data_IF_399212310966
#
_entry.id   IF_399212310966
#
_cell.length_a   1.000
_cell.length_b   1.000
_cell.length_c   1.000
_cell.angle_alpha   90.00
_cell.angle_beta   90.00
_cell.angle_gamma   90.00
#
_symmetry.space_group_name_H-M   'P 1'
#
loop_
_entity.id
_entity.type
_entity.pdbx_description
1 polymer ?
#
# COMPACT_ATOMS: atom_id res chain seq x y z
N UNK A 1 -6.75 -9.87 14.82
CA UNK A 1 -6.27 -8.93 14.22
C UNK A 1 -7.66 -8.99 12.52
N UNK A 2 -8.48 -8.17 12.43
CA UNK A 2 -9.23 -8.73 11.43
C UNK A 2 -8.32 -7.22 9.98
N UNK A 3 -8.12 -8.17 8.78
CA UNK A 3 -7.43 -7.00 7.71
C UNK A 3 -8.84 -6.70 6.37
N UNK A 4 -8.76 -5.38 6.80
CA UNK A 4 -9.71 -4.90 5.63
C UNK A 4 -8.95 -4.84 4.23
N UNK A 5 -9.79 -6.10 3.21
CA UNK A 5 -9.04 -6.31 1.91
C UNK A 5 -9.69 -7.52 1.12
N UNK A 6 -9.81 -7.28 0.20
CA UNK A 6 -10.07 -8.43 -1.23
C UNK A 6 -9.18 -8.92 -1.33
N UNK A 7 -7.53 -8.95 -1.58
CA UNK A 7 -6.97 -9.55 -1.78
C UNK A 7 -5.80 -9.93 -0.90
N UNK A 8 -6.09 -11.29 -1.64
CA UNK A 8 -5.83 -12.50 -0.74
C UNK A 8 -4.13 -12.51 -0.58
N UNK A 9 -3.48 -12.06 -1.38
CA UNK A 9 -1.98 -11.73 -1.63
C UNK A 9 -1.20 -10.80 0.00
N UNK A 10 -2.27 -9.82 -0.29
CA UNK A 10 -1.77 -9.00 0.88
C UNK A 10 -2.10 -9.55 2.34
N UNK A 11 -2.99 -10.19 2.38
CA UNK A 11 -3.64 -10.89 3.85
C UNK A 11 -2.42 -11.99 4.17
N UNK A 12 -2.11 -12.55 3.39
CA UNK A 12 -0.53 -13.66 3.45
C UNK A 12 0.65 -12.85 3.86
N UNK A 13 0.73 -11.73 3.01
CA UNK A 13 2.14 -11.11 3.18
C UNK A 13 1.66 -10.05 5.02
N UNK A 14 0.61 -10.37 5.42
CA UNK A 14 0.16 -9.40 6.75
C UNK A 14 0.15 -10.73 7.97
N UNK A 15 -0.38 -11.78 7.67
CA UNK A 15 0.58 -13.14 8.01
C UNK A 15 1.90 -13.64 8.49
N UNK A 16 2.34 -13.37 7.75
CA UNK A 16 3.99 -13.53 7.54
C UNK A 16 4.21 -12.78 8.79
N UNK A 17 3.97 -10.83 8.35
CA UNK A 17 5.06 -10.15 9.32
C UNK A 17 4.10 -10.78 10.72
N UNK A 18 3.30 -10.70 11.36
CA UNK A 18 2.34 -10.83 12.32
C UNK A 18 2.24 -12.71 13.09
N UNK A 19 3.29 -13.48 12.57
CA UNK A 19 2.99 -14.47 12.74
C UNK A 19 2.78 -15.25 14.08
N UNK A 20 4.10 -14.01 14.88
CA UNK A 20 4.70 -14.27 16.02
C UNK A 20 3.60 -13.66 17.40
N UNK A 21 2.78 -12.68 16.90
CA UNK A 21 2.38 -11.34 17.57
C UNK A 21 0.49 -11.59 17.70
N UNK A 22 -0.22 -12.44 16.53
CA UNK A 22 -1.41 -11.86 16.41
C UNK A 22 -2.06 -13.19 15.11
N UNK A 23 -2.95 -13.45 15.29
CA UNK A 23 -3.87 -14.14 13.85
C UNK A 23 -4.49 -12.73 13.36
N UNK A 24 -4.23 -12.82 11.68
CA UNK A 24 -4.87 -12.20 10.36
C UNK A 24 -5.77 -12.52 10.27
N UNK A 25 -7.00 -12.53 9.97
CA UNK A 25 -8.50 -12.65 9.12
C UNK A 25 -8.55 -11.83 8.46
N UNK A 26 -8.72 -12.57 6.94
CA UNK A 26 -9.35 -11.43 6.25
C UNK A 26 -11.06 -10.90 6.63
N UNK A 27 -11.23 -9.83 6.19
CA UNK A 27 -12.61 -8.75 6.20
C UNK A 27 -12.86 -7.98 5.48
N UNK A 28 -13.65 -8.20 4.52
CA UNK A 28 -14.22 -7.72 3.41
C UNK A 28 -15.66 -6.96 3.89
N UNK A 29 -14.42 -5.69 3.41
CA UNK A 29 -15.96 -4.62 4.40
C UNK A 29 -15.19 -3.45 3.19
N UNK A 30 -16.24 -2.58 2.64
CA UNK A 30 -16.12 -1.65 1.52
C UNK A 30 -16.49 -0.17 2.38
N UNK A 31 -15.68 0.50 2.85
CA UNK A 31 -15.55 1.46 3.28
C UNK A 31 -15.51 2.98 2.43
N UNK A 32 -16.11 3.97 2.90
CA UNK A 32 -15.95 5.17 2.07
C UNK A 32 -14.36 5.83 2.55
N UNK A 33 -13.99 5.96 1.45
CA UNK A 33 -12.63 7.09 1.48
C UNK A 33 -12.90 8.18 1.46
N UNK A 34 -12.05 8.74 2.35
CA UNK A 34 -11.87 10.03 2.16
C UNK A 34 -10.90 10.81 1.23
N UNK A 35 -11.29 12.09 0.60
CA UNK A 35 -10.77 12.54 -0.15
C UNK A 35 -9.59 13.37 0.59
N UNK A 36 -7.86 12.96 0.63
CA UNK A 36 -6.94 13.12 1.21
C UNK A 36 -5.93 13.35 0.32
N UNK A 37 -5.05 13.93 0.79
CA UNK A 37 -3.36 14.00 0.41
C UNK A 37 -2.84 13.18 1.04
N UNK A 38 -3.40 12.54 2.17
CA UNK A 38 -2.37 11.72 2.57
C UNK A 38 -2.99 10.25 3.05
N UNK A 39 -2.12 9.19 2.73
CA UNK A 39 -2.40 8.16 3.14
C UNK A 39 -2.44 7.53 4.35
N UNK A 40 -2.02 8.31 5.07
CA UNK A 40 -2.06 7.94 7.11
C UNK A 40 -3.56 8.44 7.04
N UNK A 41 -3.75 9.43 6.66
CA UNK A 41 -5.65 9.91 7.11
C UNK A 41 -6.55 9.13 6.70
N UNK A 42 -6.51 8.55 5.27
CA UNK A 42 -7.25 7.83 4.44
C UNK A 42 -7.20 6.37 5.35
N UNK A 43 -6.05 5.81 5.56
CA UNK A 43 -6.21 4.66 5.94
C UNK A 43 -6.63 4.56 7.80
N UNK A 44 -6.18 5.40 8.32
CA UNK A 44 -6.75 5.96 9.83
C UNK A 44 -8.17 5.71 9.70
N UNK A 45 -9.13 6.64 8.86
CA UNK A 45 -10.36 7.03 8.30
C UNK A 45 -11.47 5.53 8.55
N UNK A 46 -10.43 4.79 7.57
CA UNK A 46 -10.67 3.32 7.11
C UNK A 46 -10.78 2.35 8.17
N UNK A 47 -9.48 2.27 8.76
CA UNK A 47 -9.38 1.84 10.22
C UNK A 47 -10.55 1.97 11.21
N UNK A 48 -10.47 2.81 11.68
CA UNK A 48 -11.79 3.09 12.35
C UNK A 48 -13.90 3.14 12.11
N UNK A 49 -13.68 3.05 11.30
CA UNK A 49 -15.22 2.35 10.17
C UNK A 49 -15.38 1.29 10.30
N UNK A 50 -14.08 0.39 9.57
CA UNK A 50 -13.89 -1.39 9.70
C UNK A 50 -14.29 -1.81 11.04
N UNK A 51 -13.51 -1.06 11.98
CA UNK A 51 -13.71 -1.48 13.75
C UNK A 51 -15.04 -1.46 14.30
N UNK A 52 -15.42 -0.03 13.87
CA UNK A 52 -17.21 -0.35 13.82
C UNK A 52 -17.80 -1.17 12.98
N UNK A 53 -17.63 -1.29 11.93
CA UNK A 53 -18.25 -2.40 11.31
C UNK A 53 -18.23 -3.86 11.77
N UNK A 54 -17.05 -3.77 12.41
CA UNK A 54 -16.54 -5.44 12.67
C UNK A 54 -17.17 -5.90 14.22
N UNK A 55 -18.12 -4.62 15.07
CA UNK A 55 -18.61 -5.03 15.82
C UNK A 55 -17.78 -4.48 17.13
N UNK A 56 -16.52 -3.88 16.78
CA UNK A 56 -15.58 -2.84 17.76
C UNK A 56 -15.18 -3.82 19.14
N UNK A 57 -15.09 -4.79 18.65
CA UNK A 57 -14.69 -5.93 19.83
C UNK A 57 -12.90 -6.27 19.45
N UNK A 58 -13.01 -6.37 18.09
CA UNK A 58 -11.57 -6.95 17.55
C UNK A 58 -10.77 -6.21 16.68
N UNK A 59 -9.57 -5.96 16.97
CA UNK A 59 -8.52 -4.88 16.23
C UNK A 59 -8.78 -4.76 14.80
N UNK A 60 -8.53 -3.95 13.92
CA UNK A 60 -8.79 -3.87 12.74
C UNK A 60 -7.16 -3.16 12.03
N UNK A 61 -6.90 -3.79 10.72
CA UNK A 61 -6.04 -3.28 10.48
C UNK A 61 -6.87 -2.65 8.83
N UNK A 62 -6.26 -1.73 7.85
CA UNK A 62 -6.25 -0.98 6.97
C UNK A 62 -5.03 -1.30 5.98
N UNK A 63 -4.92 -1.13 5.10
CA UNK A 63 -3.82 -0.67 4.00
C UNK A 63 -4.24 -0.30 2.51
N UNK A 64 -3.45 1.45 2.86
CA UNK A 64 -3.81 2.25 1.82
C UNK A 64 -2.66 2.50 0.96
N UNK A 65 -2.31 2.66 -0.50
CA UNK A 65 -0.87 2.78 -1.06
C UNK A 65 -1.06 3.57 -2.50
N UNK A 66 -0.50 4.33 -2.85
CA UNK A 66 -0.28 4.94 -4.38
C UNK A 66 1.14 5.15 -4.86
N UNK A 67 1.12 5.32 -6.00
CA UNK A 67 2.04 5.68 -6.95
C UNK A 67 2.40 7.41 -6.55
N UNK A 68 3.87 8.05 -6.09
CA UNK A 68 4.14 9.41 -6.11
C UNK A 68 5.31 9.94 -6.98
N UNK A 69 5.04 10.19 -8.32
CA UNK A 69 5.75 10.87 -9.10
C UNK A 69 6.25 12.55 -8.78
N UNK A 70 7.54 12.11 -8.50
CA UNK A 70 8.24 13.83 -8.40
C UNK A 70 7.73 14.73 -9.38
N UNK A 71 8.07 14.70 -10.50
CA UNK A 71 7.29 15.60 -11.63
C UNK A 71 6.08 16.48 -11.78
N UNK A 72 5.22 15.35 -11.08
CA UNK A 72 3.87 15.79 -10.53
C UNK A 72 3.25 16.18 -9.17
N UNK A 73 4.58 16.79 -8.66
CA UNK A 73 4.25 17.00 -6.92
C UNK A 73 3.75 15.71 -6.48
N UNK A 74 3.80 14.63 -6.83
CA UNK A 74 3.22 13.67 -6.05
C UNK A 74 2.20 13.02 -6.36
N UNK A 75 1.32 13.64 -7.46
CA UNK A 75 0.20 12.73 -8.39
C UNK A 75 1.33 11.45 -8.85
N UNK A 76 -0.34 10.59 -8.69
CA UNK A 76 -1.35 10.63 -8.59
C UNK A 76 -1.69 10.48 -6.91
N UNK A 77 -0.63 10.02 -6.59
CA UNK A 77 -0.28 9.39 -4.67
C UNK A 77 -1.82 8.69 -4.39
N UNK A 78 -2.43 9.32 -3.33
CA UNK A 78 -3.80 8.49 -2.88
C UNK A 78 -4.90 8.16 -3.85
N UNK A 79 -4.85 8.78 -5.18
CA UNK A 79 -5.73 8.46 -6.44
C UNK A 79 -5.23 7.60 -7.43
N UNK A 80 -3.90 6.75 -6.73
CA UNK A 80 -3.33 5.79 -8.21
C UNK A 80 -4.32 4.62 -8.53
N UNK A 81 -5.13 4.13 -7.56
CA UNK A 81 -6.23 3.41 -8.20
C UNK A 81 -7.17 3.68 -9.22
N UNK A 82 -7.68 5.37 -8.60
CA UNK A 82 -8.31 5.80 -10.10
C UNK A 82 -8.01 6.02 -11.40
N UNK A 83 -7.05 6.57 -11.16
CA UNK A 83 -5.90 7.07 -12.20
C UNK A 83 -5.95 6.07 -13.12
N UNK A 84 -5.40 4.91 -12.45
CA UNK A 84 -5.23 3.64 -13.55
C UNK A 84 -6.17 3.45 -14.00
N UNK A 85 -7.24 2.78 -13.44
CA UNK A 85 -8.91 2.12 -13.77
C UNK A 85 -9.31 3.33 -15.03
N UNK A 86 -9.13 4.58 -14.69
CA UNK A 86 -9.81 5.92 -15.97
C UNK A 86 -8.62 6.28 -16.97
N UNK A 87 -7.33 6.07 -16.81
CA UNK A 87 -6.41 6.47 -17.65
C UNK A 87 -5.86 5.29 -18.24
N UNK A 88 -5.25 4.75 -16.98
CA UNK A 88 -4.33 3.24 -17.62
C UNK A 88 -3.08 3.70 -17.82
N UNK A 89 -2.21 2.51 -16.97
CA UNK A 89 -1.01 2.74 -17.35
C UNK A 89 0.10 3.37 -18.45
N UNK A 90 -0.12 3.34 -19.91
CA UNK A 90 0.05 3.44 -21.04
C UNK A 90 -0.11 5.00 -20.98
N UNK A 91 -1.30 5.65 -20.15
CA UNK A 91 -1.57 7.12 -20.77
C UNK A 91 -0.80 7.49 -19.52
N UNK A 92 -0.51 7.05 -18.39
CA UNK A 92 -0.12 7.77 -16.99
C UNK A 92 1.87 7.88 -17.79
N UNK A 93 2.29 6.84 -18.57
CA UNK A 93 3.83 6.75 -19.00
C UNK A 93 3.77 7.72 -20.13
N UNK A 94 2.52 7.89 -21.02
CA UNK A 94 2.69 9.02 -22.00
C UNK A 94 2.95 10.48 -21.60
N UNK A 95 2.52 10.95 -20.71
CA UNK A 95 2.97 11.85 -19.96
C UNK A 95 3.74 11.82 -19.12
N UNK A 96 4.42 10.82 -18.62
CA UNK A 96 5.48 10.81 -17.93
C UNK A 96 6.64 11.25 -18.89
N UNK A 97 6.71 10.27 -19.80
CA UNK A 97 8.02 10.20 -20.52
C UNK A 97 8.53 11.17 -21.15
N UNK A 98 7.67 12.66 -20.67
CA UNK A 98 8.16 14.45 -21.45
C UNK A 98 8.60 15.15 -20.16
N UNK A 99 9.17 14.43 -19.01
CA UNK A 99 9.18 15.15 -17.87
C UNK A 99 10.76 14.76 -18.12
N UNK A 100 11.25 15.75 -17.16
CA UNK A 100 12.77 15.89 -16.94
C UNK A 100 13.03 15.51 -15.17
N UNK A 101 11.91 14.95 -14.66
CA UNK A 101 11.74 14.52 -13.64
C UNK A 101 11.04 13.00 -13.41
N UNK A 102 11.62 12.13 -13.31
CA UNK A 102 10.77 11.14 -13.54
C UNK A 102 10.84 9.77 -12.24
N UNK A 103 11.53 10.37 -11.09
CA UNK A 103 11.86 9.91 -9.83
C UNK A 103 10.30 9.69 -9.55
N UNK A 104 10.37 8.31 -9.01
CA UNK A 104 9.04 8.27 -7.91
C UNK A 104 8.93 7.18 -6.83
N UNK A 105 7.66 6.64 -6.36
CA UNK A 105 7.84 6.18 -5.08
C UNK A 105 6.68 5.40 -5.13
N UNK A 106 6.66 4.20 -5.16
CA UNK A 106 5.37 3.42 -3.81
C UNK A 106 5.52 3.47 -2.83
N UNK A 107 4.43 4.36 -2.00
CA UNK A 107 4.26 4.21 -0.74
C UNK A 107 2.94 3.48 -0.33
N UNK A 108 2.69 2.94 1.12
CA UNK A 108 1.98 2.29 1.93
C UNK A 108 2.11 2.52 2.98
N UNK A 109 0.75 2.61 3.65
CA UNK A 109 0.18 3.24 4.81
C UNK A 109 -0.51 2.07 5.52
N UNK A 110 -0.43 0.96 6.72
CA UNK A 110 -1.02 0.38 7.01
C UNK A 110 -1.57 1.63 8.43
N UNK A 111 -2.86 1.26 8.66
CA UNK A 111 -3.33 1.57 10.37
C UNK A 111 -4.02 0.31 10.53
N UNK A 112 -3.65 0.54 12.05
CA UNK A 112 -4.28 -0.26 13.08
C UNK A 112 -5.34 0.63 13.73
N UNK A 113 -6.17 -0.40 14.36
CA UNK A 113 -7.31 0.50 15.64
C UNK A 113 -7.62 -0.59 16.17
N UNK A 114 -7.72 -0.57 17.59
CA UNK A 114 -8.28 -0.98 18.82
C UNK A 114 -9.53 -0.89 19.33
N UNK A 115 -10.00 0.67 18.78
CA UNK A 115 -10.80 1.43 19.09
C UNK A 115 -10.53 2.25 20.08
N UNK A 116 -9.58 1.87 20.87
CA UNK A 116 -8.47 3.28 21.79
C UNK A 116 -7.84 3.97 21.32
N UNK A 117 -7.04 3.13 20.45
CA UNK A 117 -5.93 4.07 19.99
C UNK A 117 -5.70 3.72 18.53
N UNK A 118 -5.10 4.35 17.66
CA UNK A 118 -5.59 4.82 16.40
C UNK A 118 -4.08 4.84 15.82
N UNK A 119 -3.21 3.82 15.29
CA UNK A 119 -1.50 4.34 14.71
C UNK A 119 -1.51 3.88 13.30
N UNK A 120 -0.68 4.72 12.79
CA UNK A 120 -0.25 4.38 11.25
C UNK A 120 1.45 4.19 10.95
N UNK A 121 1.29 3.13 10.22
CA UNK A 121 2.63 2.70 9.53
C UNK A 121 3.53 2.98 8.41
N UNK A 122 3.89 3.94 7.70
CA UNK A 122 4.26 4.27 6.67
C UNK A 122 5.95 2.91 6.20
N UNK A 123 5.34 2.77 5.06
CA UNK A 123 6.41 2.01 4.18
C UNK A 123 6.54 2.56 2.75
N UNK A 124 7.99 2.68 1.96
CA UNK A 124 8.08 3.44 0.71
C UNK A 124 9.20 2.65 -0.02
N UNK A 125 8.97 2.72 -1.60
CA UNK A 125 10.03 2.11 -2.15
C UNK A 125 10.46 2.91 -3.63
N UNK A 126 11.81 3.36 -3.17
CA UNK A 126 11.60 4.56 -4.69
C UNK A 126 12.16 4.25 -5.82
N UNK A 127 12.02 4.60 -6.82
CA UNK A 127 12.29 4.25 -8.35
C UNK A 127 12.26 5.22 -9.49
N UNK A 128 12.00 4.74 -10.27
CA UNK A 128 11.74 5.77 -11.48
C UNK A 128 10.90 5.43 -12.75
N UNK A 129 9.96 6.27 -13.34
CA UNK A 129 9.38 5.42 -14.61
C UNK A 129 9.62 5.20 -15.15
N UNK A 130 9.87 4.33 -16.35
CA UNK A 130 10.42 3.88 -17.83
C UNK A 130 9.16 3.40 -18.34
N UNK A 131 9.99 3.31 -19.49
CA UNK A 131 8.78 2.61 -20.90
C UNK A 131 8.47 1.22 -20.45
N UNK A 132 7.25 1.07 -20.38
CA UNK A 132 6.89 -0.10 -20.27
C UNK A 132 7.60 -1.60 -20.17
N UNK A 133 7.92 -2.23 -19.57
CA UNK A 133 8.39 -3.67 -19.34
C UNK A 133 8.02 -4.59 -18.90
N UNK A 134 8.43 -5.73 -19.22
CA UNK A 134 8.01 -7.25 -18.33
C UNK A 134 6.73 -7.01 -18.70
N UNK A 135 5.89 -8.10 -17.88
CA UNK A 135 3.99 -8.75 -18.13
C UNK A 135 3.94 -9.48 -17.00
N UNK A 136 4.41 -9.28 -15.85
CA UNK A 136 4.29 -9.65 -14.43
C UNK A 136 3.34 -8.57 -13.31
N UNK A 137 3.03 -9.01 -12.14
CA UNK A 137 2.55 -7.73 -11.47
C UNK A 137 1.27 -7.55 -11.97
N UNK A 138 0.69 -5.87 -11.69
CA UNK A 138 -0.70 -5.44 -11.93
C UNK A 138 -0.41 -3.95 -11.81
N UNK A 139 -0.77 -2.90 -12.08
CA UNK A 139 -1.21 -1.54 -11.94
C UNK A 139 0.35 -0.91 -12.76
N UNK A 140 0.61 0.03 -12.21
CA UNK A 140 2.15 0.51 -12.23
C UNK A 140 3.58 -0.01 -12.53
N UNK A 141 3.14 -1.47 -12.17
CA UNK A 141 4.59 -2.20 -12.27
C UNK A 141 5.41 -2.28 -13.53
N UNK A 142 4.71 -2.52 -15.05
CA UNK A 142 5.31 -2.53 -15.99
C UNK A 142 6.20 -1.06 -15.85
N UNK A 143 6.11 -0.38 -15.52
CA UNK A 143 6.77 1.35 -15.74
C UNK A 143 7.06 2.11 -14.10
N UNK A 144 7.27 1.25 -13.57
CA UNK A 144 8.28 1.44 -12.53
C UNK A 144 9.35 0.65 -12.17
N UNK A 145 10.60 1.23 -12.55
CA UNK A 145 12.19 0.60 -12.01
C UNK A 145 12.58 0.98 -11.04
N UNK A 146 13.02 -0.01 -10.25
CA UNK A 146 13.84 -0.37 -9.07
C UNK A 146 15.38 -1.09 -9.52
N UNK A 147 16.26 -0.48 -9.25
CA UNK A 147 17.71 -1.18 -9.22
C UNK A 147 18.02 -1.69 -11.06
N UNK A 148 16.95 -1.18 -11.44
CA UNK A 148 17.33 -1.79 -13.17
C UNK A 148 16.48 -2.39 -13.66
N UNK A 149 15.50 -3.29 -12.88
CA UNK A 149 14.24 -3.83 -13.40
C UNK A 149 12.93 -3.65 -12.63
N UNK A 150 11.77 -3.79 -13.73
CA UNK A 150 10.50 -3.18 -13.56
C UNK A 150 10.15 -3.79 -12.66
N UNK A 151 9.33 -3.95 -11.59
CA UNK A 151 7.96 -4.66 -10.46
C UNK A 151 7.52 -5.68 -11.47
N UNK A 152 7.51 -5.35 -12.71
CA UNK A 152 6.64 -6.53 -13.63
C UNK A 152 7.94 -7.67 -14.37
N UNK A 153 8.81 -6.83 -14.30
CA UNK A 153 10.01 -7.91 -14.64
C UNK A 153 10.06 -8.93 -13.09
N UNK A 154 10.02 -8.25 -12.13
CA UNK A 154 10.33 -9.20 -11.00
C UNK A 154 9.71 -10.34 -10.57
N UNK A 155 10.76 -11.41 -10.02
CA UNK A 155 9.59 -12.41 -9.34
C UNK A 155 8.73 -12.05 -8.07
N UNK A 156 7.68 -12.61 -7.76
CA UNK A 156 6.86 -12.06 -6.85
C UNK A 156 7.54 -11.90 -5.45
N UNK A 157 8.65 -13.13 -5.20
CA UNK A 157 9.38 -13.13 -4.09
C UNK A 157 10.24 -12.33 -4.02
N UNK A 158 10.92 -11.52 -5.16
CA UNK A 158 11.60 -10.38 -5.29
C UNK A 158 11.23 -8.57 -4.73
N UNK A 159 9.95 -8.67 -5.75
CA UNK A 159 8.71 -7.85 -5.37
C UNK A 159 8.14 -7.41 -3.65
N UNK A 160 7.91 -9.02 -3.29
CA UNK A 160 7.88 -9.18 -2.21
C UNK A 160 8.68 -8.10 -0.59
N UNK A 161 10.04 -8.99 -0.78
CA UNK A 161 11.17 -8.67 -0.62
C UNK A 161 11.60 -7.30 -0.24
N UNK A 162 11.05 -5.81 -1.26
CA UNK A 162 10.76 -4.56 -1.52
C UNK A 162 9.98 -3.85 -1.07
N UNK A 163 8.48 -4.88 -0.96
CA UNK A 163 7.41 -4.05 -0.67
C UNK A 163 7.47 -3.13 -0.01
N UNK A 164 6.80 -1.93 0.02
CA UNK A 164 6.13 -0.94 0.66
C UNK A 164 5.63 -1.23 1.14
N UNK A 165 4.69 -1.98 1.47
CA UNK A 165 3.33 -2.53 2.31
C UNK A 165 4.22 -3.66 4.08
N UNK A 166 4.94 -4.24 3.34
CA UNK A 166 5.69 -5.34 3.98
C UNK A 166 6.66 -4.15 4.97
N UNK A 167 7.26 -2.95 4.69
CA UNK A 167 7.89 -2.34 5.36
C UNK A 167 7.33 -1.24 6.55
N UNK A 168 5.89 -0.81 5.91
CA UNK A 168 5.06 -1.08 6.99
C UNK A 168 4.81 -1.92 7.80
N UNK A 169 4.24 -3.13 7.38
CA UNK A 169 3.82 -4.20 8.54
C UNK A 169 4.60 -4.31 9.30
N UNK A 170 5.96 -4.55 8.64
CA UNK A 170 7.77 -4.17 9.30
C UNK A 170 7.33 -3.78 10.95
N UNK A 171 7.02 -2.19 10.90
CA UNK A 171 7.17 -1.76 11.72
C UNK A 171 5.46 -1.49 12.04
N UNK A 172 4.38 -1.96 12.35
CA UNK A 172 3.56 -2.44 12.85
C UNK A 172 3.40 -4.03 14.10
N UNK A 173 4.25 -4.77 13.56
CA UNK A 173 5.12 -5.96 13.89
C UNK A 173 5.73 -5.46 15.08
N UNK A 174 6.93 -4.20 14.87
CA UNK A 174 7.76 -4.55 16.01
C UNK A 174 6.82 -3.53 17.06
N UNK A 175 6.32 -2.55 16.74
CA UNK A 175 4.96 -1.46 17.96
C UNK A 175 4.27 -2.45 18.66
N UNK A 176 3.52 -3.58 17.74
CA UNK A 176 3.05 -4.70 18.91
C UNK A 176 3.48 -5.67 19.63
N UNK A 177 5.08 -5.66 19.54
CA UNK A 177 5.59 -6.59 20.21
C UNK A 177 6.11 -5.74 21.70
N UNK A 178 6.18 -4.02 21.04
CA UNK A 178 6.89 -3.23 22.57
C UNK A 178 5.28 -3.22 23.17
N UNK A 179 4.51 -3.25 22.93
CA UNK A 179 2.97 -2.95 23.98
C UNK A 179 2.52 -3.95 24.73
N UNK A 180 2.90 -5.45 24.10
CA UNK A 180 2.79 -6.14 25.24
C UNK A 180 3.44 -6.93 26.33
N UNK A 181 4.81 -6.02 26.31
CA UNK A 181 5.94 -5.65 27.47
C UNK A 181 5.37 -4.83 28.02
#
# INVERSE_FOLDING_TARGET
VKFVTTNEGKVEEAREYLAELTTVEQFDYDYVEIQSDSLADIAAYGAEAAFEAAGGEEPVIVDDSGLFIGGFDGFPGPYSAYVQDTLGVQQVWALVKTLDDRRAAFRGCVAYTDGETTETFEGSVQGELVAPRGTGGFGYDPIFEHAGETFAEMSTEKKNALSHRGRALAKLADWLADRDQ
#
